data_IF_503442018810
#
_entry.id   IF_503442018810
#
_cell.length_a   1.000
_cell.length_b   1.000
_cell.length_c   1.000
_cell.angle_alpha   90.00
_cell.angle_beta   90.00
_cell.angle_gamma   90.00
#
_symmetry.space_group_name_H-M   'P 1'
#
loop_
_entity.id
_entity.type
_entity.pdbx_description
1 polymer ?
#
# COMPACT_ATOMS: atom_id res chain seq x y z
N UNK A 1 -9.81 -0.64 -14.12
CA UNK A 1 -8.11 -0.45 -14.31
C UNK A 1 -8.26 0.52 -13.19
N UNK A 2 -7.11 0.26 -12.04
CA UNK A 2 -6.67 1.35 -10.83
C UNK A 2 -5.39 2.12 -10.93
N UNK A 3 -5.12 3.30 -11.37
CA UNK A 3 -4.16 3.95 -11.62
C UNK A 3 -2.91 3.66 -10.32
N UNK A 4 -1.59 3.63 -10.37
CA UNK A 4 -1.06 3.78 -9.05
C UNK A 4 -1.16 5.02 -8.44
N UNK A 5 -1.07 5.32 -7.46
CA UNK A 5 -1.15 6.68 -6.47
C UNK A 5 -0.76 7.90 -6.86
N UNK A 6 0.78 7.39 -7.42
CA UNK A 6 1.18 8.58 -8.24
C UNK A 6 1.20 9.20 -9.59
N UNK A 7 -0.15 8.57 -10.22
CA UNK A 7 0.00 8.27 -11.47
C UNK A 7 -1.56 9.19 -11.78
N UNK A 8 -1.27 10.34 -12.95
CA UNK A 8 -2.64 10.99 -12.93
C UNK A 8 -3.41 10.67 -13.56
N UNK A 9 -4.92 10.45 -13.11
CA UNK A 9 -6.22 9.87 -13.36
C UNK A 9 -6.57 10.31 -13.97
N UNK A 10 -6.34 11.30 -14.62
CA UNK A 10 -7.19 12.13 -15.42
C UNK A 10 -6.69 11.73 -17.20
N UNK A 11 -5.68 11.25 -17.32
CA UNK A 11 -4.84 10.48 -18.27
C UNK A 11 -5.55 9.25 -18.81
N UNK A 12 -5.46 8.60 -17.55
CA UNK A 12 -6.32 7.03 -17.47
C UNK A 12 -7.85 7.35 -17.80
N UNK A 13 -8.45 8.16 -17.60
CA UNK A 13 -9.69 8.60 -17.64
C UNK A 13 -9.94 8.69 -19.12
N UNK A 14 -9.32 9.75 -19.49
CA UNK A 14 -9.27 9.83 -21.24
C UNK A 14 -9.49 8.68 -22.07
N UNK A 15 -8.05 8.07 -21.91
CA UNK A 15 -7.60 6.55 -22.54
C UNK A 15 -8.81 5.81 -22.19
N UNK A 16 -9.41 5.81 -21.14
CA UNK A 16 -10.44 4.89 -20.95
C UNK A 16 -11.59 4.93 -21.52
N UNK A 17 -12.13 6.23 -21.40
CA UNK A 17 -13.43 6.90 -22.11
C UNK A 17 -13.45 6.48 -23.84
N UNK A 18 -12.02 6.00 -24.30
CA UNK A 18 -12.20 5.14 -25.79
C UNK A 18 -12.42 3.85 -25.96
N UNK A 19 -12.57 3.36 -24.65
CA UNK A 19 -13.03 1.86 -24.73
C UNK A 19 -14.06 1.42 -24.11
N UNK A 20 -15.00 0.92 -24.75
CA UNK A 20 -16.24 -0.12 -24.22
C UNK A 20 -15.78 -0.59 -22.32
N UNK A 21 -16.68 -0.88 -21.88
CA UNK A 21 -16.11 -1.25 -20.60
C UNK A 21 -14.87 -1.33 -19.62
N UNK A 22 -13.77 -0.26 -20.16
CA UNK A 22 -13.21 -0.06 -19.18
C UNK A 22 -13.46 1.07 -18.04
N UNK A 23 -13.65 0.88 -17.17
CA UNK A 23 -13.59 2.06 -15.80
C UNK A 23 -11.86 2.07 -14.83
N UNK A 24 -12.08 3.41 -14.93
CA UNK A 24 -10.75 4.27 -13.66
C UNK A 24 -11.03 4.25 -12.37
N UNK A 25 -10.53 3.83 -11.50
CA UNK A 25 -10.89 3.88 -9.97
C UNK A 25 -10.22 3.45 -9.16
N UNK A 26 -9.83 4.79 -8.18
CA UNK A 26 -9.05 4.56 -7.40
C UNK A 26 -9.49 4.61 -5.48
N UNK A 27 -10.75 4.09 -5.49
CA UNK A 27 -11.21 3.87 -3.88
C UNK A 27 -11.00 2.87 -3.90
N UNK A 28 -11.73 2.51 -2.45
CA UNK A 28 -11.20 1.17 -1.75
C UNK A 28 -9.84 0.73 -1.48
N UNK A 29 -9.61 -0.30 -1.15
CA UNK A 29 -8.55 -1.04 -0.80
C UNK A 29 -7.69 -1.83 -2.29
N UNK A 30 -6.93 -1.88 -2.62
CA UNK A 30 -6.45 -2.46 -4.05
C UNK A 30 -6.28 -3.83 -3.53
N UNK A 31 -6.22 -4.49 -2.24
CA UNK A 31 -6.56 -5.66 -1.95
C UNK A 31 -8.53 -6.41 -2.64
N UNK A 32 -9.37 -5.49 -1.85
CA UNK A 32 -10.77 -5.65 -2.04
C UNK A 32 -10.84 -6.02 -3.87
N UNK A 33 -9.94 -5.02 -4.49
CA UNK A 33 -10.30 -5.48 -6.01
C UNK A 33 -9.43 -6.15 -6.59
N UNK A 34 -8.59 -6.92 -6.15
CA UNK A 34 -7.97 -8.03 -6.63
C UNK A 34 -8.44 -9.23 -6.02
N UNK A 35 -9.48 -9.38 -5.18
CA UNK A 35 -9.89 -10.30 -4.60
C UNK A 35 -11.22 -10.68 -5.28
N UNK A 36 -11.97 -9.35 -6.02
CA UNK A 36 -13.03 -8.94 -6.56
C UNK A 36 -12.75 -9.84 -8.05
N UNK A 37 -11.07 -9.74 -8.78
CA UNK A 37 -10.70 -10.16 -9.68
C UNK A 37 -10.44 -11.60 -10.54
N UNK A 38 -10.78 -12.00 -11.56
CA UNK A 38 -10.05 -13.13 -12.07
C UNK A 38 -8.80 -13.21 -12.75
N UNK A 39 -8.08 -12.45 -13.04
CA UNK A 39 -6.99 -11.64 -13.20
C UNK A 39 -6.59 -10.40 -13.04
N UNK A 40 -5.23 -10.46 -12.47
CA UNK A 40 -4.83 -9.20 -12.27
C UNK A 40 -3.30 -8.93 -13.03
N UNK A 41 -3.49 -7.86 -13.95
CA UNK A 41 -2.93 -7.32 -15.13
C UNK A 41 -1.88 -6.62 -14.72
N UNK A 42 -0.21 -6.45 -14.47
CA UNK A 42 0.47 -5.38 -13.74
C UNK A 42 1.75 -5.28 -15.07
N UNK A 43 2.28 -4.22 -14.77
CA UNK A 43 3.71 -3.91 -15.22
C UNK A 43 4.53 -3.14 -14.25
N UNK A 44 5.33 -4.32 -13.40
CA UNK A 44 6.13 -4.22 -12.41
C UNK A 44 5.93 -3.61 -11.20
N UNK A 45 4.82 -4.20 -11.46
CA UNK A 45 3.87 -3.70 -9.77
C UNK A 45 3.98 -4.52 -8.20
N UNK A 46 3.97 -4.42 -7.52
CA UNK A 46 3.97 -5.26 -6.40
C UNK A 46 2.78 -5.54 -6.03
N UNK A 47 1.64 -5.15 -6.40
CA UNK A 47 0.04 -5.31 -6.56
C UNK A 47 0.51 -7.02 -6.87
N UNK A 48 0.99 -7.31 -7.95
CA UNK A 48 1.56 -8.56 -8.56
C UNK A 48 1.83 -9.58 -7.16
N UNK A 49 2.49 -9.65 -6.53
CA UNK A 49 2.90 -10.13 -5.71
C UNK A 49 1.39 -10.56 -4.57
N UNK A 50 0.61 -9.47 -4.04
CA UNK A 50 -0.85 -9.58 -3.53
C UNK A 50 -1.84 -10.25 -4.23
N UNK A 51 -2.04 -10.34 -5.73
CA UNK A 51 -2.33 -11.45 -6.29
C UNK A 51 -1.97 -12.82 -6.21
N UNK A 52 -1.02 -12.87 -6.56
CA UNK A 52 -0.03 -14.13 -6.19
C UNK A 52 -0.97 -14.89 -4.77
N UNK A 53 -0.38 -14.61 -3.72
CA UNK A 53 -0.48 -14.23 -2.42
C UNK A 53 -2.46 -14.82 -2.35
N UNK A 54 -3.06 -14.29 -2.61
CA UNK A 54 -4.66 -14.12 -2.67
C UNK A 54 -4.91 -15.23 -3.86
N UNK A 55 -4.37 -16.12 -4.49
CA UNK A 55 -4.90 -16.97 -5.40
C UNK A 55 -5.24 -16.36 -6.71
N UNK A 56 -4.81 -15.46 -7.44
CA UNK A 56 -5.41 -14.60 -8.19
C UNK A 56 -4.37 -14.48 -9.39
N UNK A 57 -4.73 -14.71 -10.82
CA UNK A 57 -3.84 -14.94 -11.38
C UNK A 57 -2.89 -14.23 -12.25
N UNK A 58 -1.76 -13.24 -11.60
CA UNK A 58 -0.91 -12.06 -12.16
C UNK A 58 -0.37 -12.16 -13.10
N UNK A 59 -0.64 -11.51 -14.40
CA UNK A 59 0.28 -11.10 -15.25
C UNK A 59 0.87 -10.16 -15.71
N UNK A 60 2.22 -10.41 -16.13
CA UNK A 60 3.13 -8.98 -15.93
C UNK A 60 3.00 -9.03 -17.52
N UNK A 61 2.35 -7.70 -17.94
CA UNK A 61 2.84 -7.35 -19.38
C UNK A 61 3.85 -6.34 -19.55
N UNK A 62 4.94 -6.94 -20.08
CA UNK A 62 5.96 -6.09 -20.25
C UNK A 62 6.49 -6.01 -21.18
N UNK A 63 5.96 -4.86 -22.12
CA UNK A 63 6.38 -5.03 -24.28
C UNK A 63 7.65 -4.75 -23.87
N UNK A 64 7.90 -3.57 -22.99
CA UNK A 64 9.48 -2.94 -22.67
C UNK A 64 10.05 -3.53 -21.52
N UNK A 65 11.15 -4.26 -22.03
CA UNK A 65 12.10 -4.53 -20.67
C UNK A 65 13.11 -3.55 -20.42
N UNK A 66 13.48 -3.55 -19.18
CA UNK A 66 14.33 -2.61 -18.49
C UNK A 66 15.33 -3.18 -17.33
N UNK A 67 16.52 -3.27 -17.31
CA UNK A 67 17.45 -3.58 -16.20
C UNK A 67 17.62 -2.87 -15.20
N UNK A 68 17.03 -1.62 -15.47
CA UNK A 68 16.78 -0.81 -14.04
C UNK A 68 15.35 -0.26 -13.26
N UNK A 69 14.54 -0.63 -14.50
CA UNK A 69 12.98 -0.54 -13.70
C UNK A 69 12.16 -1.82 -13.36
N UNK A 70 12.63 -3.10 -13.46
CA UNK A 70 12.21 -3.77 -13.41
C UNK A 70 12.38 -4.29 -12.07
N UNK A 71 11.52 -4.88 -11.45
CA UNK A 71 10.98 -5.98 -10.13
C UNK A 71 11.08 -7.17 -10.35
N UNK A 72 12.24 -7.82 -9.30
CA UNK A 72 12.14 -9.00 -10.07
C UNK A 72 11.17 -9.62 -9.10
N UNK A 73 10.78 -9.70 -7.62
CA UNK A 73 9.93 -10.87 -7.10
C UNK A 73 8.51 -10.65 -8.20
N UNK A 74 7.88 -9.35 -8.07
CA UNK A 74 6.00 -9.61 -9.07
C UNK A 74 6.53 -9.96 -10.34
N UNK A 75 7.61 -9.89 -10.55
CA UNK A 75 7.67 -10.30 -12.04
C UNK A 75 7.55 -12.00 -12.40
N UNK A 76 8.67 -12.63 -11.14
CA UNK A 76 8.57 -13.79 -10.81
C UNK A 76 7.52 -14.70 -10.33
N UNK A 77 7.23 -14.11 -10.00
CA UNK A 77 5.43 -14.61 -9.20
C UNK A 77 4.31 -14.72 -10.16
N UNK A 78 4.43 -13.60 -11.74
CA UNK A 78 3.16 -13.74 -12.40
C UNK A 78 3.63 -14.66 -13.79
N UNK A 79 2.68 -14.13 -14.48
CA UNK A 79 2.98 -14.82 -15.86
C UNK A 79 3.34 -13.77 -17.16
N UNK A 80 4.69 -13.88 -17.17
CA UNK A 80 5.32 -12.55 -18.05
C UNK A 80 4.88 -12.96 -19.80
N UNK A 81 4.44 -11.68 -19.80
CA UNK A 81 3.93 -11.65 -21.68
C UNK A 81 4.70 -10.91 -22.33
N UNK A 82 5.57 -10.60 -23.25
CA UNK A 82 6.20 -9.54 -23.93
C UNK A 82 5.42 -9.00 -25.18
N UNK A 83 4.45 -9.02 -25.66
CA UNK A 83 3.71 -8.80 -26.87
C UNK A 83 2.13 -8.60 -26.53
N UNK A 84 1.41 -7.42 -27.22
CA UNK A 84 -0.28 -7.86 -27.45
C UNK A 84 -0.40 -8.99 -27.61
N UNK A 85 0.11 -9.80 -28.87
CA UNK A 85 -0.83 -11.70 -29.18
C UNK A 85 -0.56 -12.59 -27.98
N UNK A 86 0.66 -12.47 -27.43
CA UNK A 86 0.94 -13.72 -26.44
C UNK A 86 0.28 -12.64 -24.96
N UNK A 87 -0.02 -11.78 -24.73
CA UNK A 87 -0.80 -11.35 -23.47
C UNK A 87 -2.53 -11.81 -24.20
N UNK A 88 -3.23 -11.31 -25.31
CA UNK A 88 -4.10 -12.26 -25.72
C UNK A 88 -4.34 -13.49 -25.74
N UNK A 89 -3.30 -14.51 -25.90
CA UNK A 89 -3.47 -15.68 -25.67
C UNK A 89 -3.93 -16.38 -24.52
N UNK A 90 -3.24 -15.34 -23.69
CA UNK A 90 -2.78 -15.48 -22.11
C UNK A 90 -4.15 -15.37 -21.65
N UNK A 91 -4.36 -14.60 -22.02
CA UNK A 91 -6.67 -13.98 -21.22
C UNK A 91 -7.31 -15.07 -21.95
N UNK A 92 -6.84 -15.43 -23.28
CA UNK A 92 -8.42 -16.60 -23.75
C UNK A 92 -8.22 -17.82 -22.72
N UNK A 93 -7.01 -17.61 -22.49
CA UNK A 93 -6.64 -19.33 -22.21
C UNK A 93 -7.09 -19.37 -20.78
N UNK A 94 -6.89 -18.10 -19.71
CA UNK A 94 -7.65 -17.93 -18.46
C UNK A 94 -8.71 -17.69 -18.75
N UNK A 95 -9.46 -17.14 -19.41
CA UNK A 95 -10.89 -16.83 -19.35
C UNK A 95 -11.91 -17.75 -19.86
N UNK A 96 -11.48 -19.02 -20.80
CA UNK A 96 -11.95 -20.25 -21.25
C UNK A 96 -11.76 -21.53 -19.88
N UNK A 97 -10.57 -21.41 -19.60
CA UNK A 97 -10.63 -22.37 -18.66
C UNK A 97 -11.68 -22.25 -17.27
N UNK A 98 -12.36 -23.86 -17.52
CA UNK A 98 -13.24 -23.90 -16.58
C UNK A 98 -12.74 -23.84 -14.75
N UNK A 99 -11.10 -24.14 -14.88
CA UNK A 99 -10.51 -24.43 -13.78
C UNK A 99 -10.47 -23.29 -12.95
N UNK A 100 -10.76 -23.31 -11.79
CA UNK A 100 -10.26 -22.71 -10.66
C UNK A 100 -8.59 -21.89 -10.58
N UNK A 101 -8.23 -22.02 -11.26
CA UNK A 101 -6.16 -21.47 -11.12
C UNK A 101 -5.50 -22.58 -11.94
N UNK A 102 -4.90 -21.59 -12.63
CA UNK A 102 -3.74 -22.05 -13.74
C UNK A 102 -2.86 -23.18 -13.51
N UNK A 103 -2.09 -24.17 -13.93
CA UNK A 103 -1.09 -25.02 -13.18
C UNK A 103 0.24 -23.89 -12.93
N UNK A 104 0.01 -22.80 -14.07
CA UNK A 104 1.19 -22.22 -13.22
C UNK A 104 1.56 -21.19 -12.44
N UNK A 105 0.69 -20.85 -11.44
CA UNK A 105 -0.17 -19.72 -10.69
C UNK A 105 0.80 -20.86 -8.82
N UNK A 106 0.42 -21.90 -8.97
CA UNK A 106 1.04 -22.54 -7.83
C UNK A 106 1.78 -23.43 -8.02
N UNK A 107 3.22 -23.52 -9.12
CA UNK A 107 4.09 -24.33 -9.10
C UNK A 107 4.89 -24.60 -7.71
N UNK A 108 5.79 -25.24 -7.63
CA UNK A 108 7.08 -25.78 -6.83
C UNK A 108 8.33 -24.21 -6.42
N UNK A 109 8.36 -23.92 -7.95
CA UNK A 109 9.27 -22.85 -8.21
C UNK A 109 8.63 -21.39 -7.64
N UNK A 110 7.96 -21.30 -8.01
CA UNK A 110 7.14 -19.97 -7.39
C UNK A 110 7.18 -20.10 -5.99
N UNK A 111 6.67 -20.69 -5.31
CA UNK A 111 6.54 -21.22 -4.12
C UNK A 111 7.48 -21.00 -2.90
N UNK A 112 9.17 -21.69 -3.77
CA UNK A 112 10.36 -21.24 -3.32
C UNK A 112 10.47 -20.06 -3.03
N UNK A 113 10.53 -19.33 -4.45
CA UNK A 113 10.48 -17.93 -4.54
C UNK A 113 9.81 -17.21 -3.43
N UNK A 114 8.10 -17.37 -3.39
CA UNK A 114 7.66 -16.90 -2.64
C UNK A 114 7.96 -16.73 -1.07
N UNK A 115 8.34 -17.88 -0.69
CA UNK A 115 8.78 -18.24 0.79
C UNK A 115 10.03 -17.68 1.20
N UNK A 116 11.10 -17.53 -0.16
CA UNK A 116 12.40 -16.98 0.41
C UNK A 116 12.50 -15.39 0.27
N UNK A 117 11.42 -14.86 -0.24
CA UNK A 117 11.50 -13.03 0.11
C UNK A 117 10.10 -12.73 1.05
N UNK A 118 9.14 -13.60 1.53
CA UNK A 118 8.10 -13.58 1.53
C UNK A 118 8.00 -14.54 3.47
N UNK A 119 7.86 -13.61 4.50
CA UNK A 119 7.36 -14.70 5.57
C UNK A 119 6.20 -13.80 6.08
N UNK A 120 5.52 -15.24 7.38
CA UNK A 120 4.33 -14.42 7.99
C UNK A 120 3.11 -14.69 7.00
N UNK A 121 3.09 -15.32 6.70
CA UNK A 121 2.09 -15.92 5.23
C UNK A 121 0.56 -16.82 6.25
N UNK A 122 1.37 -17.54 7.01
CA UNK A 122 0.98 -18.49 8.05
C UNK A 122 1.32 -18.33 9.43
N UNK A 123 0.26 -18.46 10.62
CA UNK A 123 0.81 -18.28 11.97
C UNK A 123 0.26 -16.93 12.23
N UNK A 124 1.37 -16.58 13.35
CA UNK A 124 1.57 -15.19 13.77
C UNK A 124 1.80 -13.79 12.60
N UNK A 125 0.93 -13.06 13.04
CA UNK A 125 0.73 -11.64 11.97
C UNK A 125 2.16 -10.76 12.34
N UNK A 126 2.69 -10.09 11.30
CA UNK A 126 4.11 -9.80 11.37
C UNK A 126 4.08 -8.90 12.28
N UNK A 127 2.80 -7.68 12.05
CA UNK A 127 2.25 -6.95 13.01
C UNK A 127 2.43 -7.18 14.57
N UNK A 128 1.99 -8.85 15.09
CA UNK A 128 1.86 -8.94 16.78
C UNK A 128 3.36 -9.24 16.86
N UNK A 129 4.28 -9.73 16.08
CA UNK A 129 5.46 -9.91 16.40
C UNK A 129 6.56 -8.69 16.34
N UNK A 130 6.25 -7.49 15.29
CA UNK A 130 6.51 -6.25 15.84
C UNK A 130 6.49 -5.72 17.08
N UNK A 131 4.88 -5.61 17.59
CA UNK A 131 4.09 -5.35 18.95
C UNK A 131 4.90 -6.08 19.95
N UNK A 132 5.33 -7.32 20.46
CA UNK A 132 5.77 -7.78 20.93
C UNK A 132 7.42 -7.61 21.47
N UNK A 133 7.69 -7.40 20.20
CA UNK A 133 9.33 -7.36 20.27
C UNK A 133 9.26 -5.72 20.68
N UNK A 134 8.36 -4.83 20.23
CA UNK A 134 8.36 -3.43 20.63
C UNK A 134 7.67 -3.21 22.48
N UNK A 135 7.52 -4.21 22.52
CA UNK A 135 7.21 -4.19 24.11
C UNK A 135 8.03 -4.60 24.99
N UNK A 136 8.80 -6.13 24.60
CA UNK A 136 10.24 -6.44 25.19
C UNK A 136 10.86 -5.04 25.45
N UNK A 137 11.17 -4.49 24.19
CA UNK A 137 12.18 -3.60 24.24
C UNK A 137 11.91 -2.33 25.28
N UNK A 138 10.76 -1.90 25.34
CA UNK A 138 10.27 -0.97 26.48
C UNK A 138 10.53 -1.87 27.70
N UNK A 139 9.43 -2.90 28.17
CA UNK A 139 9.85 -3.77 29.73
C UNK A 139 11.57 -3.30 30.18
N UNK A 140 12.73 -4.25 29.09
CA UNK A 140 14.03 -4.32 29.31
C UNK A 140 14.37 -2.81 29.80
N UNK A 141 13.70 -1.94 28.65
CA UNK A 141 14.54 -0.82 29.00
C UNK A 141 14.36 0.22 30.31
N UNK A 142 13.47 -0.27 31.20
CA UNK A 142 13.01 0.06 32.24
C UNK A 142 13.24 1.77 32.31
N UNK A 143 11.76 2.54 31.85
CA UNK A 143 11.53 3.31 32.54
C UNK A 143 11.94 4.27 30.91
N UNK A 144 11.34 3.97 29.74
CA UNK A 144 11.37 5.16 29.22
C UNK A 144 10.81 6.76 29.21
N UNK A 145 11.78 7.62 30.04
CA UNK A 145 11.44 8.65 30.68
C UNK A 145 11.29 9.36 29.17
N UNK A 146 10.46 9.32 28.24
CA UNK A 146 10.62 10.43 27.28
C UNK A 146 10.75 11.58 27.98
N UNK A 147 12.11 12.49 27.35
CA UNK A 147 12.50 13.33 27.82
C UNK A 147 12.08 14.63 27.36
N UNK A 148 10.68 14.88 28.07
CA UNK A 148 9.70 15.81 27.81
C UNK A 148 9.81 17.21 27.61
N UNK A 149 11.28 17.86 27.91
CA UNK A 149 11.14 19.46 28.07
C UNK A 149 11.43 20.18 26.73
N UNK A 150 12.64 19.78 26.51
CA UNK A 150 13.23 20.68 25.88
C UNK A 150 13.12 20.57 23.94
N UNK A 151 13.65 18.88 24.08
CA UNK A 151 13.51 18.42 22.64
C UNK A 151 12.08 18.33 21.93
N UNK A 152 11.15 18.21 22.58
CA UNK A 152 9.83 18.68 22.02
C UNK A 152 9.11 20.01 22.12
N UNK A 153 9.92 20.41 22.47
CA UNK A 153 9.16 21.96 22.66
C UNK A 153 9.87 22.71 20.80
N UNK A 154 11.63 21.98 20.45
CA UNK A 154 12.28 22.61 19.70
C UNK A 154 11.92 21.82 18.13
N UNK A 155 11.50 20.48 18.43
CA UNK A 155 10.60 19.99 17.52
C UNK A 155 9.53 20.75 16.90
N UNK A 156 8.65 21.11 17.74
CA UNK A 156 7.05 22.11 17.51
C UNK A 156 7.60 23.27 16.64
N UNK A 157 8.48 23.74 17.32
CA UNK A 157 9.52 24.97 16.90
C UNK A 157 9.99 24.89 15.06
N UNK A 158 10.90 23.51 14.91
CA UNK A 158 11.03 23.38 13.58
C UNK A 158 10.08 23.13 12.85
N UNK A 159 8.90 22.02 13.35
CA UNK A 159 7.99 22.08 12.70
C UNK A 159 7.11 23.45 12.15
N UNK A 160 6.88 24.16 12.61
CA UNK A 160 6.96 25.33 12.89
C UNK A 160 7.37 26.44 11.53
N UNK A 161 8.28 26.18 12.06
CA UNK A 161 9.33 26.75 10.81
C UNK A 161 9.70 26.20 9.20
N UNK A 162 9.78 25.09 9.67
CA UNK A 162 9.01 24.41 8.40
C UNK A 162 7.79 24.79 7.50
N UNK A 163 6.70 24.69 8.40
CA UNK A 163 5.45 25.00 7.38
C UNK A 163 5.42 26.33 7.05
N UNK A 164 6.05 27.22 7.97
CA UNK A 164 6.18 28.58 7.60
C UNK A 164 7.20 28.79 6.42
N UNK A 165 8.38 28.47 5.92
CA UNK A 165 9.23 28.10 5.06
C UNK A 165 8.11 27.39 3.39
N UNK A 166 7.92 26.16 3.76
CA UNK A 166 6.99 25.57 2.77
C UNK A 166 5.77 26.38 2.41
N UNK A 167 5.18 27.22 2.96
CA UNK A 167 4.17 28.53 2.59
C UNK A 167 4.87 29.28 2.06
N UNK A 168 6.30 29.84 2.15
CA UNK A 168 6.81 30.47 1.02
C UNK A 168 7.32 30.24 0.04
N UNK A 169 7.89 29.28 -0.14
CA UNK A 169 8.20 28.29 -1.34
C UNK A 169 7.09 27.63 -2.30
N UNK A 170 5.76 27.83 -1.82
CA UNK A 170 4.43 27.38 -2.45
C UNK A 170 4.30 27.73 -3.74
N UNK A 171 5.32 28.93 -4.01
CA UNK A 171 5.09 29.96 -5.07
C UNK A 171 5.70 29.33 -6.62
N UNK A 172 6.69 28.22 -6.29
CA UNK A 172 7.92 27.75 -6.93
C UNK A 172 7.16 27.07 -7.40
N UNK A 173 6.99 26.63 -9.13
CA UNK A 173 6.65 25.81 -9.62
C UNK A 173 7.27 24.01 -9.65
N UNK A 174 8.32 23.44 -8.87
CA UNK A 174 8.68 22.74 -9.00
C UNK A 174 8.12 22.59 -7.54
N UNK A 175 8.08 23.13 -6.54
CA UNK A 175 7.43 22.75 -5.46
C UNK A 175 5.70 22.50 -5.23
N UNK A 176 4.97 23.13 -6.23
CA UNK A 176 3.57 22.47 -6.42
C UNK A 176 3.69 21.00 -7.08
N UNK A 177 4.29 20.76 -7.61
CA UNK A 177 4.66 19.42 -8.20
C UNK A 177 4.85 18.24 -7.56
N UNK A 178 5.69 18.72 -6.52
CA UNK A 178 6.44 17.62 -5.20
C UNK A 178 5.32 17.78 -4.22
N UNK A 179 4.15 18.86 -3.81
CA UNK A 179 3.05 18.81 -3.13
C UNK A 179 2.03 18.58 -3.69
N UNK A 180 1.52 18.16 -5.32
CA UNK A 180 1.02 17.34 -5.98
C UNK A 180 0.46 15.73 -5.81
N UNK A 181 2.13 15.57 -5.64
CA UNK A 181 2.54 14.13 -6.15
C UNK A 181 2.47 13.79 -4.26
N UNK A 182 2.61 13.98 -3.70
CA UNK A 182 2.55 13.98 -2.11
C UNK A 182 0.95 13.72 -1.40
N UNK A 183 0.27 14.66 -2.15
CA UNK A 183 -1.15 14.55 -1.90
C UNK A 183 -2.20 13.19 -2.57
N UNK A 184 -1.56 13.07 -4.03
CA UNK A 184 -1.95 12.34 -4.44
C UNK A 184 -1.48 10.48 -3.68
N UNK A 185 0.23 10.54 -3.09
CA UNK A 185 0.51 9.15 -2.75
C UNK A 185 0.19 8.98 -1.22
N UNK A 186 0.14 10.00 -0.25
CA UNK A 186 -0.28 10.15 1.13
C UNK A 186 -1.00 11.30 0.89
N UNK A 187 -2.66 10.55 0.75
CA UNK A 187 -3.74 11.47 1.17
C UNK A 187 -3.72 12.06 2.46
N UNK A 188 -4.06 13.70 3.02
CA UNK A 188 -4.50 13.64 4.18
C UNK A 188 -5.02 13.24 5.11
N UNK A 189 -4.74 12.18 6.22
CA UNK A 189 -5.35 11.86 7.43
C UNK A 189 -6.71 12.63 8.13
N UNK A 190 -7.22 12.84 8.23
CA UNK A 190 -7.91 13.41 9.23
C UNK A 190 -8.55 12.64 10.65
N UNK A 191 -8.24 13.64 11.67
CA UNK A 191 -8.33 13.11 13.50
C UNK A 191 -10.12 11.93 12.89
N UNK A 192 -10.59 12.60 12.51
CA UNK A 192 -12.14 12.07 12.64
C UNK A 192 -11.71 10.27 11.34
N UNK A 193 -11.52 10.38 10.51
CA UNK A 193 -10.88 8.82 10.17
C UNK A 193 -9.77 8.06 10.94
N UNK A 194 -9.07 8.48 11.68
CA UNK A 194 -8.43 8.13 12.64
C UNK A 194 -8.94 6.98 13.91
N UNK A 195 -10.21 8.46 14.36
CA UNK A 195 -11.57 7.61 15.09
C UNK A 195 -12.06 6.75 14.89
N UNK A 196 -12.67 6.76 13.55
CA UNK A 196 -13.76 5.79 13.23
C UNK A 196 -12.58 4.78 12.87
N UNK A 197 -11.69 4.55 12.43
CA UNK A 197 -10.37 3.33 11.94
C UNK A 197 -10.26 3.12 13.57
N UNK A 198 -10.17 3.79 14.78
CA UNK A 198 -9.66 3.42 16.07
C UNK A 198 -11.43 2.42 16.68
N UNK A 199 -12.49 3.01 16.45
CA UNK A 199 -13.38 2.42 16.66
C UNK A 199 -13.82 0.93 15.81
N UNK A 200 -14.04 0.87 14.59
CA UNK A 200 -13.90 -0.38 14.11
C UNK A 200 -13.19 -1.67 14.45
N UNK A 201 -12.03 -1.29 14.70
CA UNK A 201 -10.67 -1.89 15.15
C UNK A 201 -11.29 -2.25 16.77
N UNK A 202 -11.88 -1.36 17.75
CA UNK A 202 -12.70 -1.71 18.95
C UNK A 202 -13.90 -2.67 18.47
N UNK A 203 -14.67 -2.51 17.97
CA UNK A 203 -15.60 -3.43 17.60
C UNK A 203 -15.52 -4.55 17.18
N UNK A 204 -14.10 -5.08 16.40
CA UNK A 204 -13.90 -5.86 15.54
C UNK A 204 -13.35 -6.82 17.13
N UNK A 205 -12.46 -5.95 17.55
CA UNK A 205 -11.41 -6.80 18.41
C UNK A 205 -11.77 -7.36 19.79
N UNK A 206 -12.39 -6.35 20.00
CA UNK A 206 -12.85 -5.96 21.99
C UNK A 206 -12.04 -5.25 22.86
N UNK A 207 -10.86 -4.70 22.08
CA UNK A 207 -9.15 -3.65 22.31
C UNK A 207 -9.24 -2.78 22.49
N UNK A 208 -8.61 -1.46 22.61
CA UNK A 208 -8.46 -0.62 22.30
C UNK A 208 -9.54 0.71 22.82
N UNK A 209 -10.75 -0.12 23.50
CA UNK A 209 -11.67 1.21 23.98
C UNK A 209 -11.00 2.41 25.08
N UNK A 210 -9.61 2.26 25.60
CA UNK A 210 -9.02 3.06 26.45
C UNK A 210 -8.25 4.18 25.66
N UNK A 211 -8.21 3.64 23.94
CA UNK A 211 -7.40 4.89 23.36
C UNK A 211 -8.07 5.64 22.88
N UNK A 212 -7.65 7.19 23.41
CA UNK A 212 -7.83 8.04 22.80
C UNK A 212 -6.81 8.56 21.26
N UNK A 213 -7.58 9.10 20.39
CA UNK A 213 -6.62 10.17 19.39
C UNK A 213 -6.80 11.35 19.42
N UNK A 214 -5.81 12.00 19.21
CA UNK A 214 -5.39 13.41 19.21
C UNK A 214 -4.58 14.35 18.17
N UNK A 215 -4.87 15.26 17.38
CA UNK A 215 -4.27 15.84 16.60
C UNK A 215 -2.93 16.68 17.22
N UNK A 216 -1.53 16.36 16.98
CA UNK A 216 -0.89 17.12 17.69
C UNK A 216 -0.01 18.28 16.62
N UNK A 217 0.07 17.91 15.32
CA UNK A 217 0.45 19.03 14.11
C UNK A 217 -0.24 18.67 13.07
N UNK A 218 -0.01 19.12 11.92
CA UNK A 218 -0.73 18.63 11.16
C UNK A 218 0.06 17.39 10.16
N UNK A 219 -1.38 16.18 10.23
CA UNK A 219 -0.79 14.97 9.83
C UNK A 219 0.49 14.04 10.66
N UNK A 220 0.10 14.47 12.10
CA UNK A 220 0.97 13.93 13.12
C UNK A 220 0.26 13.77 14.68
N UNK A 221 -0.56 12.67 14.65
CA UNK A 221 -1.26 12.38 15.50
C UNK A 221 -0.89 11.62 16.84
N UNK A 222 -1.41 11.66 17.81
CA UNK A 222 -0.99 11.01 19.15
C UNK A 222 -2.11 10.59 19.57
N UNK A 223 -1.76 8.62 19.56
CA UNK A 223 -2.61 8.34 20.77
C UNK A 223 -2.18 7.89 22.20
N UNK A 224 -3.16 8.13 22.98
CA UNK A 224 -2.96 7.90 24.33
C UNK A 224 -3.60 6.88 24.83
N UNK A 225 -3.50 5.85 25.92
CA UNK A 225 -4.28 5.87 26.95
C UNK A 225 -5.05 6.40 27.40
N UNK A 226 -6.00 6.50 28.02
CA UNK A 226 -6.97 7.11 28.89
C UNK A 226 -6.79 6.43 30.17
N UNK A 227 -6.35 6.81 31.18
CA UNK A 227 -6.32 5.97 32.55
C UNK A 227 -7.99 6.26 33.05
N UNK A 228 -8.44 5.22 33.59
CA UNK A 228 -10.00 5.18 34.14
C UNK A 228 -9.51 5.34 35.62
#
# INVERSE_FOLDING_TARGET
MRPHPSENEERWQVEAGRVANVRVVKEGSVIEWIMASDVMVHSNCTTGIEAYLLGVPPIAYRPVTSEIYETFLPNALSKSVYSFDSFKACMSELLSSDEAAPDWLANDEKQKICSAYISGTSGQLASDCIVENLTALVDSSGQWKADQSLSRRFQVLLNQLRTTKDFLLRWKSVYRRAERYDRLKFPHLQLRELEEIGQRFTDLTGRFDDIAVSEFTKECFMLRRISR
#
